data_IF_363370183775
#
_entry.id   IF_363370183775
#
_cell.length_a   1.000
_cell.length_b   1.000
_cell.length_c   1.000
_cell.angle_alpha   90.00
_cell.angle_beta   90.00
_cell.angle_gamma   90.00
#
_symmetry.space_group_name_H-M   'P 1'
#
loop_
_entity.id
_entity.type
_entity.pdbx_description
1 polymer ?
#
# COMPACT_ATOMS: atom_id res chain seq x y z
N UNK A 1 -0.20 -14.06 -5.43
CA UNK A 1 -1.70 -14.37 -5.84
C UNK A 1 -2.62 -12.90 -5.97
N UNK A 2 -2.22 -11.57 -6.41
CA UNK A 2 -3.29 -10.72 -6.47
C UNK A 2 -4.34 -10.35 -7.09
N UNK A 3 -4.16 -11.08 -8.18
CA UNK A 3 -5.49 -11.60 -9.36
C UNK A 3 -6.73 -12.50 -9.45
N UNK A 4 -6.22 -13.37 -8.47
CA UNK A 4 -7.42 -14.08 -8.50
C UNK A 4 -8.83 -13.80 -7.58
N UNK A 5 -9.94 -13.62 -8.50
CA UNK A 5 -11.41 -13.47 -8.00
C UNK A 5 -11.55 -12.83 -6.22
N UNK A 6 -11.93 -11.90 -6.85
CA UNK A 6 -13.98 -11.14 -6.97
C UNK A 6 -13.87 -9.81 -6.36
N UNK A 7 -12.79 -8.99 -6.29
CA UNK A 7 -12.64 -7.32 -5.81
C UNK A 7 -10.93 -7.28 -6.48
N UNK A 8 -11.25 -6.33 -7.41
CA UNK A 8 -9.46 -6.27 -7.32
C UNK A 8 -9.16 -5.49 -5.84
N UNK A 9 -8.31 -6.29 -5.62
CA UNK A 9 -7.73 -5.36 -4.34
C UNK A 9 -6.84 -4.25 -4.51
N UNK A 10 -7.30 -3.41 -5.18
CA UNK A 10 -6.20 -1.96 -5.90
C UNK A 10 -5.53 -1.26 -5.14
N UNK A 11 -6.08 -1.48 -3.86
CA UNK A 11 -5.52 -1.09 -2.39
C UNK A 11 -4.42 -1.42 -2.29
N UNK A 12 -3.53 -2.80 -3.18
CA UNK A 12 -2.13 -3.54 -2.68
C UNK A 12 -1.57 -3.16 -3.77
N UNK A 13 -2.09 -2.86 -5.17
CA UNK A 13 -1.36 -2.30 -6.04
C UNK A 13 -0.52 -0.72 -5.59
N UNK A 14 -1.91 -0.09 -5.32
CA UNK A 14 -1.93 1.08 -5.05
C UNK A 14 0.13 1.12 -4.07
N UNK A 15 -0.67 0.36 -2.63
CA UNK A 15 0.54 -0.31 -1.99
C UNK A 15 2.32 -0.75 -2.51
N UNK A 16 1.81 -1.74 -3.35
CA UNK A 16 2.77 -1.46 -3.92
C UNK A 16 3.57 -0.44 -4.47
N UNK A 17 2.75 0.21 -5.87
CA UNK A 17 3.57 0.88 -6.85
C UNK A 17 3.67 2.51 -5.75
N UNK A 18 3.32 2.63 -4.88
CA UNK A 18 3.86 4.16 -4.16
C UNK A 18 4.94 3.78 -3.57
N UNK A 19 5.23 2.31 -2.41
CA UNK A 19 6.10 1.89 -1.76
C UNK A 19 7.49 1.80 -2.71
N UNK A 20 7.69 1.38 -3.85
CA UNK A 20 8.68 0.71 -4.09
C UNK A 20 9.14 1.80 -5.40
N UNK A 21 10.83 2.33 -5.10
CA UNK A 21 11.52 3.09 -6.04
C UNK A 21 10.89 2.83 -7.57
N UNK A 22 11.15 4.00 -8.42
CA UNK A 22 11.09 3.79 -9.82
C UNK A 22 11.52 2.48 -10.01
N UNK A 23 13.18 2.27 -9.75
CA UNK A 23 14.14 1.03 -10.18
C UNK A 23 13.24 -0.46 -9.80
N UNK A 24 12.71 -0.22 -8.53
CA UNK A 24 12.37 -1.62 -8.02
C UNK A 24 10.95 -1.79 -8.92
N UNK A 25 10.57 -0.53 -8.86
CA UNK A 25 9.03 -1.47 -9.77
C UNK A 25 9.11 -1.69 -10.91
N UNK A 26 10.05 -0.75 -11.56
CA UNK A 26 10.33 -1.53 -12.96
C UNK A 26 11.08 -2.88 -13.27
N UNK A 27 11.91 -3.24 -12.01
CA UNK A 27 12.30 -4.73 -11.70
C UNK A 27 10.97 -5.65 -11.46
N UNK A 28 10.06 -5.17 -11.12
CA UNK A 28 8.72 -5.79 -10.42
C UNK A 28 8.18 -6.23 -12.06
N UNK A 29 7.91 -4.92 -13.07
CA UNK A 29 7.09 -5.15 -14.06
C UNK A 29 8.08 -6.20 -15.08
N UNK A 30 9.51 -5.79 -15.31
CA UNK A 30 10.08 -6.82 -15.88
C UNK A 30 9.92 -8.39 -14.80
N UNK A 31 10.33 -8.89 -14.02
CA UNK A 31 10.05 -9.82 -13.36
C UNK A 31 8.46 -10.22 -13.45
N UNK A 32 7.30 -9.57 -13.72
CA UNK A 32 6.42 -10.14 -13.97
C UNK A 32 5.56 -10.71 -15.43
N UNK A 33 6.73 -9.83 -16.19
CA UNK A 33 6.53 -10.36 -17.34
C UNK A 33 7.27 -11.80 -18.06
N UNK A 34 8.17 -11.72 -17.52
CA UNK A 34 8.88 -12.75 -18.19
C UNK A 34 8.30 -14.02 -17.03
N UNK A 35 7.94 -13.96 -15.35
CA UNK A 35 6.87 -14.91 -14.87
C UNK A 35 5.62 -15.34 -15.50
N UNK A 36 4.71 -14.25 -16.26
CA UNK A 36 3.57 -14.14 -16.55
C UNK A 36 3.16 -14.73 -17.79
N UNK A 37 4.56 -13.81 -18.74
CA UNK A 37 4.25 -13.91 -20.45
C UNK A 37 3.51 -12.85 -20.61
N UNK A 38 2.58 -11.95 -19.84
CA UNK A 38 1.78 -11.07 -20.05
C UNK A 38 2.47 -9.60 -19.13
N UNK A 39 1.99 -8.54 -19.87
CA UNK A 39 2.51 -7.08 -19.24
C UNK A 39 1.22 -6.87 -17.85
N UNK A 40 2.47 -6.68 -16.62
CA UNK A 40 1.23 -5.85 -15.49
C UNK A 40 0.01 -4.96 -16.29
N UNK A 41 0.51 -4.10 -16.99
CA UNK A 41 -0.47 -2.97 -17.69
C UNK A 41 -1.35 -3.53 -18.33
N UNK A 42 -1.62 -4.91 -19.22
CA UNK A 42 -2.52 -5.56 -19.85
C UNK A 42 -3.62 -6.20 -19.00
N UNK A 43 -2.18 -6.67 -17.47
CA UNK A 43 -3.40 -7.46 -16.82
C UNK A 43 -4.06 -6.65 -15.88
N UNK A 44 -3.83 -5.27 -15.14
CA UNK A 44 -4.59 -4.33 -15.18
C UNK A 44 -5.71 -3.88 -16.26
N UNK A 45 -5.48 -3.32 -16.95
CA UNK A 45 -6.07 -3.16 -18.05
C UNK A 45 -7.82 -4.09 -18.42
N UNK A 46 -7.38 -5.44 -17.89
CA UNK A 46 -8.21 -6.64 -18.03
C UNK A 46 -9.01 -6.66 -17.12
N UNK A 47 -8.76 -6.22 -15.79
CA UNK A 47 -9.22 -6.15 -14.60
C UNK A 47 -9.75 -4.91 -13.95
N UNK A 48 -9.79 -3.84 -14.36
CA UNK A 48 -10.23 -2.84 -13.60
C UNK A 48 -11.15 -1.67 -14.44
N UNK A 49 -12.15 -1.46 -14.23
CA UNK A 49 -13.34 -0.07 -14.75
C UNK A 49 -11.87 1.17 -15.02
N UNK A 50 -12.59 1.68 -15.96
CA UNK A 50 -11.73 2.84 -16.81
C UNK A 50 -10.73 3.91 -16.13
N UNK A 51 -11.79 4.15 -14.85
CA UNK A 51 -10.61 5.81 -14.25
C UNK A 51 -9.85 4.60 -13.00
N UNK A 52 -10.46 3.90 -12.33
CA UNK A 52 -9.13 3.14 -11.76
C UNK A 52 -8.25 2.81 -13.06
N UNK A 53 -8.33 2.13 -13.89
CA UNK A 53 -7.47 1.74 -14.73
C UNK A 53 -6.20 2.86 -15.04
N UNK A 54 -7.23 4.56 -15.30
CA UNK A 54 -5.90 5.10 -15.48
C UNK A 54 -5.22 5.79 -14.60
N UNK A 55 -5.52 5.48 -13.18
CA UNK A 55 -4.72 5.80 -11.77
C UNK A 55 -3.45 4.41 -11.37
N UNK A 56 -4.45 3.41 -11.77
CA UNK A 56 -3.35 2.11 -11.70
C UNK A 56 -2.23 1.73 -12.79
N UNK A 57 -2.42 2.31 -13.86
CA UNK A 57 -1.54 2.47 -14.87
C UNK A 57 -0.37 3.69 -14.53
N UNK A 58 -1.13 4.83 -14.23
CA UNK A 58 -0.22 5.98 -14.11
C UNK A 58 0.43 5.88 -12.95
N UNK A 59 0.50 4.90 -11.56
CA UNK A 59 1.39 4.64 -10.68
C UNK A 59 2.30 3.77 -10.90
N UNK A 60 1.71 2.22 -11.48
CA UNK A 60 2.60 1.51 -12.20
C UNK A 60 3.26 1.75 -12.93
N UNK A 61 3.35 2.62 -13.72
CA UNK A 61 4.39 3.02 -14.65
C UNK A 61 5.22 4.70 -14.27
N UNK A 62 4.86 4.98 -13.20
CA UNK A 62 5.40 6.25 -12.84
C UNK A 62 6.56 6.40 -12.83
N UNK A 63 7.85 6.93 -13.76
CA UNK A 63 9.10 7.69 -13.29
C UNK A 63 9.36 8.80 -12.25
N UNK A 64 8.94 8.41 -11.12
CA UNK A 64 9.09 9.59 -9.76
C UNK A 64 10.43 10.22 -9.56
N UNK A 65 10.74 11.58 -9.96
CA UNK A 65 11.72 12.20 -9.35
C UNK A 65 11.95 12.04 -7.90
N UNK A 66 13.35 11.47 -7.81
CA UNK A 66 13.23 11.78 -5.98
C UNK A 66 14.60 12.56 -5.66
N UNK A 67 14.52 13.89 -6.66
CA UNK A 67 15.99 14.87 -5.94
C UNK A 67 15.08 15.40 -4.72
N UNK A 68 15.96 16.01 -3.89
CA UNK A 68 15.32 17.39 -3.11
C UNK A 68 14.92 18.72 -3.31
N UNK A 69 15.00 18.64 -4.28
CA UNK A 69 14.20 20.32 -4.63
C UNK A 69 12.67 20.15 -4.96
N UNK A 70 12.07 20.91 -3.81
CA UNK A 70 10.42 20.95 -3.93
C UNK A 70 10.24 22.25 -4.42
N UNK A 71 9.57 22.22 -5.12
CA UNK A 71 8.81 23.82 -5.81
C UNK A 71 8.02 23.85 -5.40
N UNK A 72 7.88 24.94 -4.20
CA UNK A 72 6.58 25.46 -3.26
C UNK A 72 5.65 26.00 -4.40
N UNK A 73 5.42 26.50 -5.13
CA UNK A 73 4.93 27.13 -5.98
C UNK A 73 3.98 26.22 -6.77
N UNK A 74 4.83 24.95 -7.25
CA UNK A 74 4.24 24.55 -8.32
C UNK A 74 3.44 23.28 -7.20
N UNK A 75 3.66 22.72 -6.44
CA UNK A 75 3.02 22.45 -5.07
C UNK A 75 1.73 22.68 -4.73
N UNK A 76 2.06 24.35 -4.56
CA UNK A 76 1.03 24.75 -4.24
C UNK A 76 -0.68 24.73 -5.13
N UNK A 77 0.00 24.78 -6.24
CA UNK A 77 -1.19 24.93 -7.83
C UNK A 77 -1.60 23.67 -8.03
N UNK A 78 -0.85 22.68 -7.70
CA UNK A 78 -0.90 21.34 -7.57
C UNK A 78 -2.42 20.87 -6.65
N UNK A 79 -1.64 21.54 -5.68
CA UNK A 79 -3.00 21.16 -4.26
C UNK A 79 -3.90 21.75 -4.77
N UNK A 80 -4.26 22.99 -5.20
CA UNK A 80 -5.37 23.71 -5.36
C UNK A 80 -6.11 22.69 -6.38
N UNK A 81 -5.71 22.21 -7.72
CA UNK A 81 -5.94 21.89 -8.72
C UNK A 81 -6.61 20.49 -8.52
N UNK A 82 -6.09 19.68 -7.86
CA UNK A 82 -6.64 18.68 -6.97
C UNK A 82 -7.65 18.90 -6.00
N UNK A 83 -7.72 19.89 -5.07
CA UNK A 83 -8.91 20.20 -4.35
C UNK A 83 -9.86 20.49 -5.26
N UNK A 84 -9.99 21.33 -6.27
CA UNK A 84 -10.79 21.70 -7.28
C UNK A 84 -11.94 20.43 -7.95
N UNK A 85 -10.75 19.19 -8.30
CA UNK A 85 -11.03 18.27 -9.25
C UNK A 85 -12.02 17.34 -8.30
N UNK A 86 -11.57 17.35 -6.58
CA UNK A 86 -12.19 16.26 -5.84
C UNK A 86 -13.71 17.01 -5.37
N UNK A 87 -13.69 18.31 -5.56
CA UNK A 87 -14.85 18.78 -4.89
C UNK A 87 -16.03 18.75 -6.43
N UNK A 88 -15.35 19.12 -7.49
CA UNK A 88 -16.47 19.18 -8.62
C UNK A 88 -16.60 17.08 -9.07
N UNK A 89 -17.55 17.02 -8.39
CA UNK A 89 -18.40 15.51 -8.81
C UNK A 89 -18.19 15.60 -10.30
N UNK A 90 -17.81 16.10 -11.82
CA UNK A 90 -17.57 15.94 -13.06
C UNK A 90 -16.79 15.06 -13.23
N UNK A 91 -16.38 14.40 -12.41
CA UNK A 91 -15.08 13.34 -12.55
C UNK A 91 -15.87 11.86 -12.59
N UNK A 92 -16.85 12.15 -11.05
CA UNK A 92 -17.25 10.49 -10.86
C UNK A 92 -18.59 10.19 -11.46
N UNK A 93 -19.28 10.87 -12.35
CA UNK A 93 -20.61 10.31 -13.08
C UNK A 93 -21.37 9.22 -13.13
N UNK A 94 -20.32 8.48 -13.76
CA UNK A 94 -20.37 7.10 -13.40
C UNK A 94 -19.70 6.17 -12.70
N UNK A 95 -19.95 5.99 -11.66
CA UNK A 95 -19.02 4.59 -10.63
C UNK A 95 -18.56 5.12 -9.57
N UNK A 96 -18.82 6.41 -9.32
CA UNK A 96 -17.74 7.24 -8.57
C UNK A 96 -17.05 7.15 -6.78
N UNK A 97 -17.47 5.92 -6.11
CA UNK A 97 -17.53 5.33 -5.00
C UNK A 97 -15.83 4.48 -5.46
N UNK A 98 -15.59 3.90 -5.95
CA UNK A 98 -14.36 2.83 -6.37
C UNK A 98 -13.38 4.15 -6.73
N UNK A 99 -13.34 4.71 -7.33
CA UNK A 99 -12.14 5.53 -8.14
C UNK A 99 -11.73 6.68 -6.42
N UNK A 100 -13.01 7.40 -6.40
CA UNK A 100 -12.59 8.37 -4.98
C UNK A 100 -11.89 7.22 -3.68
N UNK A 101 -12.66 6.26 -3.32
CA UNK A 101 -11.56 5.67 -2.81
C UNK A 101 -10.20 4.99 -3.00
N UNK A 102 -10.25 4.66 -4.13
CA UNK A 102 -8.65 4.24 -4.60
C UNK A 102 -7.89 5.76 -4.27
N UNK A 103 -8.02 6.66 -4.76
CA UNK A 103 -7.52 8.19 -4.91
C UNK A 103 -7.42 8.55 -3.38
N UNK A 104 -7.94 8.03 -2.02
CA UNK A 104 -7.83 8.31 -0.64
C UNK A 104 -6.81 7.30 0.08
N UNK A 105 -7.00 6.10 -0.57
CA UNK A 105 -5.96 5.59 -0.27
C UNK A 105 -4.30 6.08 -0.80
N UNK A 106 -4.34 6.47 -1.76
CA UNK A 106 -3.40 7.13 -2.69
C UNK A 106 -2.58 8.03 -1.75
N UNK A 107 -3.78 9.06 -1.65
CA UNK A 107 -3.60 10.23 -0.53
C UNK A 107 -3.15 10.04 0.82
N UNK A 108 -3.91 9.11 1.32
CA UNK A 108 -3.30 8.84 2.98
C UNK A 108 -1.76 7.91 3.17
N UNK A 109 -2.05 6.84 2.09
CA UNK A 109 -0.05 6.62 1.35
C UNK A 109 1.14 8.12 1.59
N UNK A 110 0.69 8.87 0.26
CA UNK A 110 1.52 9.40 0.47
C UNK A 110 2.04 10.86 1.90
N UNK A 111 0.79 11.10 2.48
CA UNK A 111 0.98 11.88 3.58
C UNK A 111 1.38 10.82 4.63
N UNK A 112 1.47 10.22 5.38
CA UNK A 112 2.06 9.40 6.29
C UNK A 112 2.20 7.67 5.95
N UNK A 113 3.21 7.00 5.04
CA UNK A 113 2.86 5.75 4.82
C UNK A 113 3.10 5.09 6.67
N UNK A 114 3.60 5.79 7.40
CA UNK A 114 3.70 4.90 8.97
C UNK A 114 2.29 4.38 9.46
N UNK A 115 1.51 5.84 9.39
CA UNK A 115 -0.02 6.02 9.66
C UNK A 115 -1.21 4.88 9.36
N UNK A 116 -0.26 4.92 7.47
CA UNK A 116 -1.09 4.20 7.08
C UNK A 116 -1.02 2.81 6.95
N UNK A 117 0.09 2.01 7.07
CA UNK A 117 0.60 0.70 7.35
C UNK A 117 0.14 0.32 8.92
N UNK A 118 0.12 1.40 9.46
CA UNK A 118 -0.35 1.24 11.45
C UNK A 118 -1.89 0.76 11.51
N UNK A 119 -2.63 1.58 10.26
CA UNK A 119 -3.92 1.19 10.52
C UNK A 119 -4.29 0.04 9.55
N UNK A 120 -3.78 -0.56 8.80
CA UNK A 120 -3.45 -1.50 8.01
C UNK A 120 -3.31 -3.02 8.93
N UNK A 121 -2.21 -2.78 9.61
CA UNK A 121 -2.24 -3.70 10.51
C UNK A 121 -2.96 -4.00 11.67
N UNK A 122 -3.88 -2.68 12.07
CA UNK A 122 -4.76 -2.97 13.02
C UNK A 122 -5.94 -3.36 12.38
N UNK A 123 -6.59 -2.98 11.40
CA UNK A 123 -7.28 -3.67 10.89
C UNK A 123 -7.66 -4.92 10.54
N UNK A 124 -6.08 -5.71 10.74
CA UNK A 124 -5.73 -7.14 9.89
C UNK A 124 -5.79 -7.92 11.31
N UNK A 125 -5.43 -7.62 12.47
CA UNK A 125 -5.63 -7.70 13.72
C UNK A 125 -7.51 -7.58 14.46
N UNK A 126 -7.80 -6.15 14.00
CA UNK A 126 -9.02 -6.24 14.80
C UNK A 126 -10.23 -7.06 14.48
N UNK A 127 -10.19 -7.50 13.37
CA UNK A 127 -11.52 -8.36 13.03
C UNK A 127 -11.80 -9.73 12.97
N UNK A 128 -12.85 -10.01 13.61
CA UNK A 128 -12.99 -11.88 13.84
C UNK A 128 -12.60 -12.66 12.64
N UNK A 129 -11.23 -13.32 12.91
CA UNK A 129 -10.67 -13.79 12.12
C UNK A 129 -9.36 -12.75 11.48
N UNK A 130 -8.49 -13.09 11.73
CA UNK A 130 -7.09 -12.15 11.43
C UNK A 130 -6.73 -12.44 10.18
N UNK A 131 -6.66 -10.98 9.33
CA UNK A 131 -6.21 -10.83 7.72
C UNK A 131 -4.53 -11.33 7.49
N UNK A 132 -4.36 -12.25 7.74
CA UNK A 132 -3.21 -13.15 7.61
C UNK A 132 -2.35 -12.58 6.54
N UNK A 133 -2.95 -12.13 5.77
CA UNK A 133 -2.38 -11.73 4.12
C UNK A 133 -1.52 -10.16 3.79
N UNK A 134 -2.76 -9.59 4.92
CA UNK A 134 -2.35 -8.26 5.19
C UNK A 134 -1.50 -8.07 6.16
N UNK A 135 -1.65 -8.94 7.13
CA UNK A 135 -0.01 -8.71 8.68
C UNK A 135 0.78 -9.09 7.42
N UNK A 136 1.07 -10.51 7.19
CA UNK A 136 2.26 -10.76 6.80
C UNK A 136 3.28 -10.39 5.20
N UNK A 137 2.14 -9.15 4.97
CA UNK A 137 2.77 -8.49 3.36
C UNK A 137 3.17 -7.41 4.21
N UNK A 138 2.47 -6.45 4.85
CA UNK A 138 3.17 -5.24 5.60
C UNK A 138 4.26 -5.55 6.60
N UNK A 139 4.36 -7.28 7.30
CA UNK A 139 5.92 -7.32 8.02
C UNK A 139 6.89 -7.23 7.24
N UNK A 140 6.49 -8.31 5.88
CA UNK A 140 7.58 -8.47 5.52
C UNK A 140 7.91 -7.59 4.33
N UNK A 141 6.78 -7.01 3.63
CA UNK A 141 7.51 -5.46 3.47
C UNK A 141 8.39 -4.53 3.73
N UNK A 142 7.70 -4.28 5.36
CA UNK A 142 8.47 -3.44 5.55
C UNK A 142 9.34 -3.82 6.91
N UNK A 143 9.67 -4.77 7.17
CA UNK A 143 10.78 -5.39 8.61
C UNK A 143 12.09 -4.55 7.85
N UNK A 144 12.56 -4.56 6.81
CA UNK A 144 14.22 -3.67 6.66
C UNK A 144 14.30 -2.12 6.60
N UNK A 145 12.88 -1.79 6.39
CA UNK A 145 12.60 -0.37 5.79
C UNK A 145 12.43 0.54 7.09
N UNK A 146 10.82 0.07 7.45
CA UNK A 146 10.36 1.26 8.66
C UNK A 146 9.14 0.52 9.56
N UNK A 147 9.49 -0.58 9.95
CA UNK A 147 8.65 -1.56 11.05
C UNK A 147 8.81 -1.63 12.07
N UNK A 148 9.88 -0.60 12.50
CA UNK A 148 10.41 -0.30 13.78
C UNK A 148 9.42 1.29 14.34
N UNK A 149 9.29 2.05 13.52
CA UNK A 149 8.76 3.14 13.50
C UNK A 149 7.10 2.83 13.76
N UNK A 150 6.47 2.17 12.05
CA UNK A 150 5.43 1.94 12.23
C UNK A 150 5.22 1.03 13.70
N UNK A 151 5.92 0.21 14.38
CA UNK A 151 5.50 -0.73 15.41
C UNK A 151 5.31 0.36 16.83
N UNK A 152 6.09 1.44 16.60
CA UNK A 152 6.05 2.83 17.71
C UNK A 152 4.81 3.44 16.94
N UNK A 153 4.40 3.56 15.98
CA UNK A 153 3.24 4.43 15.75
C UNK A 153 1.75 3.37 16.48
N UNK A 154 1.74 1.89 15.99
CA UNK A 154 0.94 1.12 16.06
C UNK A 154 0.61 1.10 17.66
N UNK A 155 1.85 0.89 18.59
CA UNK A 155 1.48 1.24 20.33
C UNK A 155 1.07 2.64 20.96
N UNK A 156 1.24 3.17 20.41
CA UNK A 156 0.83 4.69 20.51
C UNK A 156 -1.03 5.24 20.73
N UNK A 157 -1.36 4.18 19.63
CA UNK A 157 -2.46 4.23 19.15
C UNK A 157 -3.59 3.40 19.74
N UNK A 158 -3.05 2.53 19.66
CA UNK A 158 -3.97 0.97 20.49
C UNK A 158 -3.47 0.78 21.26
N UNK A 159 -2.38 1.16 22.50
CA UNK A 159 -1.98 0.44 23.81
C UNK A 159 -1.53 -0.77 24.18
N UNK A 160 -1.03 -1.29 23.33
CA UNK A 160 -0.27 -2.95 23.17
C UNK A 160 -0.52 -2.66 21.67
N UNK A 161 1.71 -3.61 22.21
CA UNK A 161 3.44 -3.99 20.88
C UNK A 161 1.99 -4.89 20.32
N UNK A 162 2.71 -4.57 19.09
CA UNK A 162 1.88 -4.89 17.82
C UNK A 162 2.53 -6.54 18.01
N UNK A 163 4.02 -6.93 18.33
CA UNK A 163 4.20 -7.87 18.98
C UNK A 163 3.03 -8.62 19.94
N UNK A 164 2.38 -8.60 20.90
CA UNK A 164 1.56 -9.21 21.87
C UNK A 164 0.52 -9.40 21.20
N UNK A 165 -0.46 -7.96 20.45
CA UNK A 165 -1.14 -7.95 19.72
C UNK A 165 -1.72 -9.43 18.65
N UNK A 166 -0.96 -9.28 17.80
CA UNK A 166 0.31 -10.71 16.96
C UNK A 166 -0.18 -11.93 17.69
N UNK A 167 0.69 -12.22 18.55
CA UNK A 167 0.93 -13.33 19.67
C UNK A 167 -0.91 -13.71 20.37
N UNK A 168 -1.58 -13.15 20.82
CA UNK A 168 -2.71 -12.99 20.80
C UNK A 168 -3.80 -13.87 19.58
N UNK A 169 -3.86 -13.23 18.76
CA UNK A 169 -4.77 -13.56 17.56
C UNK A 169 -4.08 -14.58 17.24
N UNK A 170 -2.69 -15.13 17.00
CA UNK A 170 -1.67 -16.57 16.56
C UNK A 170 -1.32 -17.39 17.46
N UNK A 171 -2.58 -17.76 18.47
CA UNK A 171 -2.40 -18.78 19.23
C UNK A 171 -2.98 -20.36 18.42
N UNK A 172 -2.55 -20.15 17.30
CA UNK A 172 -2.78 -21.71 16.23
C UNK A 172 -1.88 -20.79 14.51
N UNK A 173 -1.43 -19.67 14.32
CA UNK A 173 -0.64 -19.17 13.20
C UNK A 173 0.81 -18.71 13.43
N UNK A 174 1.69 -20.41 13.06
CA UNK A 174 3.14 -20.23 12.51
C UNK A 174 3.72 -19.03 11.91
N UNK A 175 2.94 -19.29 11.18
CA UNK A 175 3.62 -17.63 9.63
C UNK A 175 4.01 -16.84 10.17
N UNK A 176 2.90 -15.65 10.73
CA UNK A 176 3.16 -14.41 10.95
C UNK A 176 4.11 -14.16 12.04
N UNK A 177 3.92 -14.87 13.26
CA UNK A 177 5.04 -15.52 14.61
C UNK A 177 6.11 -15.75 14.18
N UNK A 178 6.34 -16.22 13.27
CA UNK A 178 7.71 -16.55 12.63
C UNK A 178 8.15 -15.30 11.95
N UNK A 179 7.75 -14.54 11.24
CA UNK A 179 7.93 -13.45 10.15
C UNK A 179 8.29 -12.25 11.51
N UNK A 180 7.38 -12.61 12.38
CA UNK A 180 7.27 -11.13 13.53
C UNK A 180 8.83 -11.04 13.95
N UNK A 181 9.15 -12.65 14.49
CA UNK A 181 10.73 -13.12 14.92
C UNK A 181 11.75 -12.37 14.26
N UNK A 182 11.87 -12.64 12.97
CA UNK A 182 12.54 -12.38 12.10
C UNK A 182 12.65 -10.96 11.89
N UNK A 183 11.61 -10.05 11.56
CA UNK A 183 11.35 -8.77 11.75
C UNK A 183 12.59 -8.35 13.14
N UNK A 184 12.12 -8.64 14.26
CA UNK A 184 13.13 -8.57 15.73
C UNK A 184 14.75 -8.89 15.55
N UNK A 185 15.07 -9.83 14.72
CA UNK A 185 16.43 -10.13 14.39
C UNK A 185 17.10 -8.98 13.62
N UNK A 186 16.36 -8.69 12.42
CA UNK A 186 17.43 -8.20 11.84
C UNK A 186 16.70 -6.00 12.25
N UNK A 187 15.98 -5.89 13.49
CA UNK A 187 16.06 -4.55 13.78
C UNK A 187 17.68 -4.56 14.80
N UNK A 188 18.27 -5.76 15.20
CA UNK A 188 19.14 -5.73 15.91
C UNK A 188 20.71 -5.72 15.51
N UNK A 189 20.73 -5.80 13.72
CA UNK A 189 21.69 -5.77 12.99
C UNK A 189 22.29 -4.25 12.47
N UNK A 190 21.46 -2.91 13.05
CA UNK A 190 21.54 -2.03 12.90
C UNK A 190 22.12 -0.98 13.81
#
# INVERSE_FOLDING_TARGET
MAIKKSECNCNIIIEIATILSSEELLAVRKAYQVRYKHSLEEDLAAHTTVDIRKLLIALVTAYRYDGCAINSKLANSAAHILHDAIKDKSLLEEGGDGLQKALHVVLRFLNDPKKYFEKVLRNAVKRVGTDEDALTRVIVTRAERDLKDIKEVYYKKNSVPLDHAVAKETSGITRTSSLLCWGRKNENLR
#
